data_IF_862827154737
#
_entry.id   IF_862827154737
#
_cell.length_a   1.000
_cell.length_b   1.000
_cell.length_c   1.000
_cell.angle_alpha   90.00
_cell.angle_beta   90.00
_cell.angle_gamma   90.00
#
_symmetry.space_group_name_H-M   'P 1'
#
loop_
_entity.id
_entity.type
_entity.pdbx_description
1 polymer ?
#
# COMPACT_ATOMS: atom_id res chain seq x y z
N UNK A 1 18.26 16.17 -1.78
CA UNK A 1 18.34 15.64 -3.24
C UNK A 1 17.58 14.50 -3.03
N UNK A 2 16.13 14.36 -3.13
CA UNK A 2 15.71 12.82 -3.29
C UNK A 2 16.37 12.31 -4.53
N UNK A 3 16.71 11.16 -4.41
CA UNK A 3 16.96 10.05 -5.68
C UNK A 3 15.88 10.09 -6.12
N UNK A 4 15.73 9.80 -7.48
CA UNK A 4 15.05 9.45 -8.51
C UNK A 4 14.94 7.77 -8.61
N UNK A 5 13.40 7.45 -7.42
CA UNK A 5 13.29 5.93 -7.30
C UNK A 5 12.24 6.02 -8.39
N UNK A 6 12.68 5.50 -9.39
CA UNK A 6 11.70 4.18 -10.07
C UNK A 6 11.83 2.80 -10.21
N UNK A 7 10.71 1.80 -10.45
CA UNK A 7 10.60 0.63 -10.33
C UNK A 7 9.93 0.15 -11.41
N UNK A 8 10.59 -0.88 -12.00
CA UNK A 8 10.08 -1.97 -13.32
C UNK A 8 8.91 -2.83 -12.79
N UNK A 9 8.97 -3.49 -11.54
CA UNK A 9 8.39 -4.37 -11.15
C UNK A 9 7.88 -4.11 -9.45
N UNK A 10 6.31 -3.76 -9.21
CA UNK A 10 6.21 -3.24 -8.03
C UNK A 10 4.86 -4.61 -7.59
N UNK A 11 5.07 -3.89 -5.90
CA UNK A 11 3.97 -4.78 -5.32
C UNK A 11 3.01 -3.82 -4.67
N UNK A 12 2.00 -4.06 -4.97
CA UNK A 12 0.66 -3.35 -4.08
C UNK A 12 0.38 -4.40 -2.61
N UNK A 13 0.18 -3.98 -0.92
CA UNK A 13 -0.27 -4.84 -0.32
C UNK A 13 -1.27 -4.15 0.03
N UNK A 14 -2.61 -4.92 0.43
CA UNK A 14 -3.47 -4.42 1.27
C UNK A 14 -3.94 -5.49 2.24
N UNK A 15 -3.77 -4.93 3.72
CA UNK A 15 -3.97 -5.47 4.81
C UNK A 15 -5.52 -5.40 5.18
N UNK A 16 -5.83 -5.62 6.38
CA UNK A 16 -7.33 -6.41 6.52
C UNK A 16 -8.27 -5.83 6.49
N UNK A 17 -9.62 -6.37 6.05
CA UNK A 17 -10.83 -6.24 5.99
C UNK A 17 -10.79 -4.94 4.67
N UNK A 18 -9.41 -4.42 4.11
CA UNK A 18 -10.05 -3.95 2.57
C UNK A 18 -10.67 -4.80 1.75
N UNK A 19 -10.99 -6.15 1.40
CA UNK A 19 -11.86 -6.94 0.61
C UNK A 19 -13.49 -6.73 1.11
N UNK A 20 -13.45 -5.48 1.79
CA UNK A 20 -14.65 -5.29 2.42
C UNK A 20 -15.15 -4.15 1.47
N UNK A 21 -14.28 -3.05 0.70
CA UNK A 21 -14.55 -1.96 0.54
C UNK A 21 -15.45 -2.11 -0.47
N UNK A 22 -16.78 -0.74 -0.38
CA UNK A 22 -17.82 -0.87 -1.48
C UNK A 22 -19.29 -2.14 -1.01
N UNK A 23 -18.71 -2.54 0.68
CA UNK A 23 -19.68 -3.70 1.32
C UNK A 23 -19.85 -2.68 2.18
N UNK A 24 -18.78 -2.16 3.12
CA UNK A 24 -19.43 -1.73 4.09
C UNK A 24 -18.88 0.00 4.30
N UNK A 25 -19.69 0.53 5.38
CA UNK A 25 -19.84 1.59 5.59
C UNK A 25 -19.20 2.80 4.43
N UNK A 26 -20.05 2.81 3.07
CA UNK A 26 -19.86 3.72 1.95
C UNK A 26 -20.03 4.97 2.01
N UNK A 27 -20.51 5.20 3.04
CA UNK A 27 -20.23 6.71 3.57
C UNK A 27 -18.66 7.29 3.97
N UNK A 28 -18.14 6.45 4.45
CA UNK A 28 -16.73 6.65 5.07
C UNK A 28 -15.80 6.38 4.00
N UNK A 29 -16.25 5.55 3.05
CA UNK A 29 -14.88 4.93 2.39
C UNK A 29 -15.59 4.58 0.63
N UNK A 30 -16.26 4.97 0.49
CA UNK A 30 -16.99 5.16 -0.90
C UNK A 30 -17.56 3.90 -1.09
N UNK A 31 -18.07 3.88 -2.12
CA UNK A 31 -18.70 2.50 -3.40
C UNK A 31 -17.50 1.97 -3.87
N UNK A 32 -16.47 2.76 -3.82
CA UNK A 32 -15.61 2.00 -4.88
C UNK A 32 -14.86 0.86 -4.29
N UNK A 33 -15.02 -0.50 -5.10
CA UNK A 33 -14.72 -1.52 -4.40
C UNK A 33 -13.00 -1.61 -4.78
N UNK A 34 -12.26 -3.30 -3.89
CA UNK A 34 -11.22 -3.04 -3.96
C UNK A 34 -10.84 -3.60 -5.46
N UNK A 35 -11.47 -4.59 -6.04
CA UNK A 35 -11.54 -5.04 -7.47
C UNK A 35 -11.59 -3.70 -8.52
N UNK A 36 -12.28 -2.31 -7.83
CA UNK A 36 -12.27 -1.59 -8.88
C UNK A 36 -10.94 -0.94 -9.17
N UNK A 37 -10.12 -0.90 -8.05
CA UNK A 37 -9.19 0.01 -7.54
C UNK A 37 -7.75 -0.80 -8.26
N UNK A 38 -7.91 -2.01 -8.04
CA UNK A 38 -7.06 -3.27 -8.73
C UNK A 38 -7.17 -2.88 -10.00
N UNK A 39 -7.84 -3.44 -10.73
CA UNK A 39 -8.22 -2.98 -12.29
C UNK A 39 -7.65 -1.93 -12.67
N UNK A 40 -7.56 -0.58 -11.93
CA UNK A 40 -7.17 0.44 -11.89
C UNK A 40 -6.11 1.15 -12.09
N UNK A 41 -5.18 0.45 -11.30
CA UNK A 41 -3.90 0.27 -11.25
C UNK A 41 -3.23 -0.59 -12.04
N UNK A 42 -3.78 -1.61 -12.19
CA UNK A 42 -3.03 -2.53 -13.73
C UNK A 42 -3.17 -2.08 -14.94
N UNK A 43 -3.93 -1.28 -15.32
CA UNK A 43 -4.56 -0.60 -15.99
C UNK A 43 -3.53 0.55 -16.67
N UNK A 44 -3.01 1.01 -15.61
CA UNK A 44 -1.56 2.49 -15.08
C UNK A 44 -0.52 1.38 -15.12
N UNK A 45 -0.58 0.21 -14.82
CA UNK A 45 1.37 -0.47 -14.77
C UNK A 45 1.18 -1.07 -16.55
N UNK A 46 0.23 -1.42 -16.84
CA UNK A 46 0.49 -1.68 -18.52
C UNK A 46 0.47 -0.66 -19.25
N UNK A 47 -0.11 0.27 -19.19
CA UNK A 47 0.09 1.82 -19.84
C UNK A 47 1.32 2.02 -20.08
N UNK A 48 2.35 2.09 -18.56
CA UNK A 48 3.29 2.21 -18.37
C UNK A 48 4.60 1.13 -18.58
N UNK A 49 3.93 0.24 -19.29
CA UNK A 49 4.78 -0.96 -19.39
C UNK A 49 5.89 -1.47 -18.33
N UNK A 50 4.85 -1.70 -17.04
CA UNK A 50 5.72 -2.49 -15.66
C UNK A 50 5.07 -3.41 -15.27
N UNK A 51 5.69 -3.83 -14.77
CA UNK A 51 4.90 -5.54 -13.86
C UNK A 51 4.18 -4.83 -12.53
N UNK A 52 3.17 -5.12 -12.21
CA UNK A 52 2.37 -4.72 -10.70
C UNK A 52 1.81 -6.33 -10.58
N UNK A 53 2.47 -6.27 -9.40
CA UNK A 53 1.74 -7.51 -8.42
C UNK A 53 0.65 -7.12 -7.44
N UNK A 54 -0.60 -7.87 -6.94
CA UNK A 54 -1.61 -6.88 -6.15
C UNK A 54 -1.63 -8.09 -5.10
N UNK A 55 -1.64 -8.17 -3.91
CA UNK A 55 -1.39 -8.90 -3.12
C UNK A 55 -2.56 -7.83 -1.83
N UNK A 56 -3.84 -8.91 -1.36
CA UNK A 56 -4.46 -8.54 -0.15
C UNK A 56 -4.62 -9.77 1.05
N UNK A 57 -4.73 -9.78 2.33
CA UNK A 57 -4.85 -10.38 2.93
C UNK A 57 -5.29 -10.44 4.15
N UNK A 58 -6.28 -10.60 5.16
CA UNK A 58 -6.64 -10.42 6.18
C UNK A 58 -5.71 -11.35 7.49
N UNK A 59 -4.71 -12.51 7.31
CA UNK A 59 -3.53 -12.65 7.89
C UNK A 59 -2.43 -11.67 8.27
N UNK A 60 -1.93 -11.18 9.33
CA UNK A 60 -0.29 -10.70 8.99
C UNK A 60 0.25 -11.66 8.72
N UNK A 61 0.69 -12.92 9.78
CA UNK A 61 1.35 -13.72 8.72
C UNK A 61 1.38 -13.94 7.40
N UNK A 62 0.43 -14.13 6.85
CA UNK A 62 0.75 -14.20 5.23
C UNK A 62 0.99 -13.02 4.53
N UNK A 63 0.57 -11.67 5.25
CA UNK A 63 1.29 -9.99 4.31
C UNK A 63 2.82 -10.61 4.98
N UNK A 64 3.57 -10.75 6.02
CA UNK A 64 4.73 -11.06 6.09
C UNK A 64 5.31 -12.15 4.98
N UNK A 65 4.80 -12.98 4.85
CA UNK A 65 5.08 -13.72 3.92
C UNK A 65 5.34 -13.42 2.46
N UNK A 66 4.36 -13.13 2.12
CA UNK A 66 4.17 -11.93 1.03
C UNK A 66 5.66 -11.32 0.66
N UNK A 67 5.72 -10.40 1.77
CA UNK A 67 6.82 -9.02 1.84
C UNK A 67 8.43 -10.42 1.92
N UNK A 68 8.78 -10.78 2.57
CA UNK A 68 9.98 -12.00 2.57
C UNK A 68 9.78 -12.64 0.95
N UNK A 69 8.96 -13.08 0.14
CA UNK A 69 8.76 -13.31 -1.09
C UNK A 69 9.62 -12.51 -2.19
N UNK A 70 9.85 -11.13 -1.91
CA UNK A 70 9.75 -10.09 -2.64
C UNK A 70 11.83 -10.30 -2.76
N UNK A 71 12.53 -11.26 -1.65
CA UNK A 71 14.15 -11.17 -1.68
C UNK A 71 14.01 -12.34 -2.96
N UNK A 72 13.43 -12.65 -3.65
CA UNK A 72 13.26 -14.01 -5.12
C UNK A 72 12.55 -13.51 -5.94
N UNK A 73 11.51 -12.44 -6.23
CA UNK A 73 10.70 -12.03 -7.06
C UNK A 73 10.67 -11.18 -8.24
N UNK A 74 11.87 -10.00 -7.74
CA UNK A 74 12.47 -9.28 -8.46
C UNK A 74 11.23 -7.25 -8.12
N UNK A 75 10.87 -7.79 -6.83
CA UNK A 75 10.03 -6.39 -6.51
C UNK A 75 10.53 -5.36 -6.70
N UNK A 76 10.71 -4.30 -6.84
CA UNK A 76 11.63 -3.33 -6.65
C UNK A 76 11.39 -1.98 -5.88
N UNK A 77 9.56 -2.26 -5.55
CA UNK A 77 8.91 -1.30 -4.89
C UNK A 77 7.73 -1.85 -4.18
N UNK A 78 7.47 -0.96 -3.08
CA UNK A 78 6.05 -1.51 -2.51
C UNK A 78 5.39 -0.15 -2.18
N UNK A 79 4.01 -0.64 -2.39
CA UNK A 79 2.42 0.33 -2.15
C UNK A 79 2.02 -0.44 -1.07
N UNK A 80 2.11 -0.16 -0.11
CA UNK A 80 1.47 -0.72 1.26
C UNK A 80 -0.31 -0.08 1.69
N UNK A 81 -0.86 -0.16 1.97
CA UNK A 81 -2.41 -0.03 2.88
C UNK A 81 -2.17 -1.18 3.91
N UNK A 82 -1.69 -0.63 4.88
CA UNK A 82 -1.71 -1.57 6.06
C UNK A 82 -3.20 -2.14 7.22
N UNK A 83 -4.02 -1.09 6.61
CA UNK A 83 -4.84 -0.60 7.09
C UNK A 83 -5.22 -0.78 8.39
N UNK A 84 -6.14 -1.46 9.17
CA UNK A 84 -5.70 -1.43 10.47
C UNK A 84 -4.47 -1.79 11.42
N UNK A 85 -3.80 -2.73 10.87
CA UNK A 85 -2.17 -3.16 11.26
C UNK A 85 -1.21 -2.40 11.02
N UNK A 86 -1.36 -0.64 10.33
CA UNK A 86 -0.70 0.37 11.19
C UNK A 86 -0.31 0.68 12.13
N UNK A 87 -1.30 0.85 13.07
CA UNK A 87 -1.45 1.01 13.87
C UNK A 87 -0.82 -0.04 15.20
N UNK A 88 -0.74 -0.86 14.84
CA UNK A 88 -0.34 -2.28 15.60
C UNK A 88 0.93 -3.64 15.46
N UNK A 89 1.28 -3.13 14.16
CA UNK A 89 1.88 -4.48 13.54
C UNK A 89 3.34 -3.49 13.41
N UNK A 90 4.38 -4.49 14.76
CA UNK A 90 5.86 -3.70 15.01
C UNK A 90 5.94 -4.94 13.73
N UNK A 91 6.01 -6.34 13.59
CA UNK A 91 6.10 -7.64 12.63
C UNK A 91 6.02 -7.17 11.49
N UNK A 92 5.01 -6.62 10.82
CA UNK A 92 5.09 -6.03 9.57
C UNK A 92 5.73 -5.05 9.27
N UNK A 93 6.24 -4.02 10.26
CA UNK A 93 6.91 -3.35 9.70
C UNK A 93 8.42 -3.47 9.91
N UNK A 94 8.83 -4.44 10.52
CA UNK A 94 9.97 -5.52 10.53
C UNK A 94 10.29 -6.34 9.53
N UNK A 95 9.15 -7.19 8.98
CA UNK A 95 9.53 -7.56 7.63
C UNK A 95 9.71 -6.14 6.39
N UNK A 96 9.00 -5.19 6.44
CA UNK A 96 9.36 -4.26 5.76
C UNK A 96 10.47 -4.05 5.44
N UNK A 97 11.21 -3.32 6.64
CA UNK A 97 12.65 -3.02 7.09
C UNK A 97 13.65 -3.73 6.70
N UNK A 98 13.42 -5.47 6.60
CA UNK A 98 14.38 -5.92 6.37
C UNK A 98 14.63 -6.10 4.61
N UNK A 99 13.24 -6.18 3.92
CA UNK A 99 13.89 -5.85 2.40
C UNK A 99 14.37 -4.90 1.54
N UNK A 100 14.87 -3.66 2.43
CA UNK A 100 15.42 -2.70 2.08
C UNK A 100 14.87 -2.04 1.06
N UNK A 101 13.34 -2.74 0.63
CA UNK A 101 12.78 -2.11 -0.62
C UNK A 101 12.22 -0.51 -0.33
N UNK A 102 12.48 0.41 -1.15
CA UNK A 102 11.48 1.54 -1.13
C UNK A 102 10.26 1.24 -1.08
N UNK A 103 9.10 2.16 -0.22
CA UNK A 103 7.55 2.12 -0.15
C UNK A 103 7.15 3.44 -0.15
N UNK A 104 5.67 3.57 -0.55
CA UNK A 104 4.81 4.23 -0.02
C UNK A 104 3.42 3.47 0.56
N UNK A 105 3.29 4.24 1.79
CA UNK A 105 2.27 3.79 2.97
C UNK A 105 1.27 4.76 1.88
N UNK A 106 -0.44 4.31 1.75
CA UNK A 106 -1.10 4.49 2.05
C UNK A 106 -2.69 4.57 2.20
N UNK A 107 -3.11 5.47 2.70
CA UNK A 107 -4.47 5.36 3.74
C UNK A 107 -6.06 6.13 2.75
N UNK A 108 -6.41 5.29 2.63
CA UNK A 108 -7.89 5.23 1.66
C UNK A 108 -8.50 6.49 3.08
N UNK A 109 -9.32 6.96 4.23
CA UNK A 109 -9.53 7.74 4.97
C UNK A 109 -8.28 8.59 5.64
N UNK A 110 -8.21 9.88 5.65
CA UNK A 110 -7.61 11.02 6.55
C UNK A 110 -7.70 10.07 7.66
N UNK A 111 -6.26 9.69 8.28
CA UNK A 111 -6.27 8.78 9.91
C UNK A 111 -5.82 9.72 10.91
N UNK A 112 -5.31 11.15 10.72
CA UNK A 112 -5.46 12.39 11.58
C UNK A 112 -6.87 12.84 12.24
N UNK A 113 -7.62 12.75 11.24
CA UNK A 113 -9.22 13.21 11.85
C UNK A 113 -9.94 11.84 12.69
N UNK A 114 -9.44 10.91 12.68
CA UNK A 114 -10.18 10.05 13.47
C UNK A 114 -9.79 9.86 14.68
N UNK A 115 -9.96 8.44 15.46
CA UNK A 115 -9.36 8.71 16.74
C UNK A 115 -7.62 8.66 17.21
N UNK A 116 -7.77 9.21 17.93
CA UNK A 116 -6.43 9.78 18.40
C UNK A 116 -5.41 8.71 18.00
N UNK A 117 -5.52 7.07 18.51
CA UNK A 117 -4.91 5.46 18.33
C UNK A 117 -4.66 5.41 16.96
N UNK A 118 -5.65 6.55 16.02
CA UNK A 118 -5.11 6.28 14.54
C UNK A 118 -4.32 6.89 13.88
N UNK A 119 -3.40 8.11 14.76
CA UNK A 119 -2.96 8.83 14.72
C UNK A 119 -1.42 8.57 14.28
N UNK A 120 -1.01 7.45 15.11
CA UNK A 120 0.20 6.67 14.95
C UNK A 120 0.57 5.78 13.67
N UNK A 121 1.52 5.73 13.34
CA UNK A 121 1.58 4.49 11.91
C UNK A 121 2.73 4.01 12.86
N UNK A 122 3.20 2.75 12.60
CA UNK A 122 4.85 1.86 12.92
C UNK A 122 5.78 1.83 11.30
N UNK A 123 4.90 2.17 10.59
CA UNK A 123 5.15 2.20 8.98
C UNK A 123 5.92 3.64 8.72
N UNK A 124 5.36 4.46 9.14
CA UNK A 124 5.85 5.99 8.38
C UNK A 124 6.96 6.57 8.44
N UNK A 125 7.68 5.98 9.75
CA UNK A 125 9.30 6.11 9.81
C UNK A 125 10.18 5.57 8.86
N UNK A 126 9.60 4.61 8.07
CA UNK A 126 10.78 3.71 7.42
C UNK A 126 10.00 4.29 5.24
N UNK A 127 8.46 4.73 5.54
CA UNK A 127 8.17 4.86 4.26
C UNK A 127 8.60 5.98 3.72
N UNK A 128 9.04 6.14 2.63
CA UNK A 128 9.93 7.58 1.22
C UNK A 128 8.44 8.32 1.16
N UNK A 129 7.32 7.83 1.42
CA UNK A 129 6.12 8.92 1.36
C UNK A 129 4.51 8.44 1.93
N UNK A 130 3.94 9.22 2.55
CA UNK A 130 2.65 8.76 3.26
C UNK A 130 1.66 9.45 2.73
N UNK A 131 0.26 8.76 2.02
CA UNK A 131 -0.35 9.37 1.62
C UNK A 131 -1.83 8.98 2.02
N UNK A 132 -1.85 10.17 2.25
CA UNK A 132 -3.87 9.68 3.87
C UNK A 132 -4.94 10.43 3.05
N UNK A 133 -6.16 10.32 3.19
CA UNK A 133 -7.33 10.65 2.98
C UNK A 133 -7.93 11.28 1.82
N UNK A 134 -6.52 10.69 0.74
CA UNK A 134 -7.10 11.17 -1.01
C UNK A 134 -7.91 9.72 -1.40
N UNK A 135 -8.71 8.98 -0.61
CA UNK A 135 -9.39 7.62 -1.34
C UNK A 135 -8.21 6.93 -1.94
N UNK A 136 -9.09 6.02 -2.68
CA UNK A 136 -8.49 5.52 -4.45
C UNK A 136 -7.45 6.28 -4.86
N UNK A 137 -7.39 7.28 -5.33
CA UNK A 137 -6.83 8.20 -5.98
C UNK A 137 -4.92 8.21 -4.83
N UNK A 138 -4.94 7.82 -3.66
CA UNK A 138 -3.83 7.82 -3.23
C UNK A 138 -2.83 6.54 -3.85
N UNK A 139 -3.65 5.57 -3.97
CA UNK A 139 -2.82 4.02 -5.03
C UNK A 139 -2.22 4.85 -6.23
N UNK A 140 -3.18 5.48 -6.90
CA UNK A 140 -2.79 6.32 -8.11
C UNK A 140 -1.45 7.08 -8.22
N UNK A 141 -1.37 8.13 -7.35
CA UNK A 141 -0.21 9.19 -6.89
C UNK A 141 0.91 8.33 -6.45
N UNK A 142 0.76 7.25 -5.38
CA UNK A 142 1.65 6.18 -5.33
C UNK A 142 2.40 5.02 -6.62
N UNK A 143 1.26 5.10 -7.17
CA UNK A 143 2.23 3.71 -8.51
C UNK A 143 3.24 4.60 -9.60
N UNK A 144 2.17 6.58 -9.52
CA UNK A 144 2.96 7.41 -10.07
C UNK A 144 3.86 8.00 -9.84
N UNK A 145 4.28 8.08 -8.66
CA UNK A 145 5.56 8.21 -8.08
C UNK A 145 6.86 7.39 -8.27
N UNK A 146 6.63 5.93 -7.90
CA UNK A 146 7.45 4.64 -8.73
C UNK A 146 7.63 4.70 -10.64
N UNK A 147 6.60 4.77 -11.27
CA UNK A 147 6.52 5.30 -12.54
C UNK A 147 7.00 6.20 -13.69
N UNK A 148 6.95 7.49 -12.43
CA UNK A 148 7.08 8.75 -13.32
C UNK A 148 8.76 9.57 -12.30
N UNK A 149 10.04 8.60 -12.67
CA UNK A 149 11.35 9.01 -12.05
C UNK A 149 12.13 8.54 -13.50
#
# INVERSE_FOLDING_TARGET
MQKNITAKNILVIHGPNLNLLGIREPDIYGTVTLEVINHKLLEMAQVAGIQLNIFQNNSEGLLIDRIHSTFQDGTEAIIINPAGLTHTSVALRDALAATNLPFVEVHLSNIYTRESFRHKSYFSDLAVGIISGLGHKGYEFALQFFIKS
#
